data_IF_591854571228
#
_entry.id   IF_591854571228
#
_cell.length_a   1.000
_cell.length_b   1.000
_cell.length_c   1.000
_cell.angle_alpha   90.00
_cell.angle_beta   90.00
_cell.angle_gamma   90.00
#
_symmetry.space_group_name_H-M   'P 1'
#
loop_
_entity.id
_entity.type
_entity.pdbx_description
1 polymer ?
#
# COMPACT_ATOMS: atom_id res chain seq x y z
N UNK A 1 -3.33 -10.27 -34.56
CA UNK A 1 -3.44 -11.08 -33.52
C UNK A 1 -2.44 -11.30 -32.83
N UNK A 2 -2.67 -11.19 -31.23
CA UNK A 2 -1.41 -11.53 -30.67
C UNK A 2 -0.76 -12.91 -30.52
N UNK A 3 0.66 -13.31 -30.70
CA UNK A 3 0.68 -14.87 -30.01
C UNK A 3 1.23 -14.62 -28.38
N UNK A 4 0.32 -15.08 -27.93
CA UNK A 4 0.87 -15.48 -26.57
C UNK A 4 1.79 -16.30 -26.60
N UNK A 5 2.67 -16.83 -26.88
CA UNK A 5 4.21 -17.94 -27.15
C UNK A 5 4.99 -17.43 -27.27
N UNK A 6 5.11 -15.58 -28.10
CA UNK A 6 5.71 -14.67 -27.89
C UNK A 6 5.90 -13.69 -27.13
N UNK A 7 5.34 -14.01 -25.77
CA UNK A 7 5.55 -13.55 -24.60
C UNK A 7 6.63 -13.39 -23.99
N UNK A 8 7.87 -12.20 -23.69
CA UNK A 8 8.71 -12.73 -23.14
C UNK A 8 8.40 -12.39 -21.40
N UNK A 9 8.52 -13.38 -20.48
CA UNK A 9 8.29 -12.70 -18.73
C UNK A 9 10.16 -12.17 -18.49
N UNK A 10 9.82 -11.33 -17.78
CA UNK A 10 11.08 -10.19 -18.02
C UNK A 10 10.69 -9.42 -16.33
N UNK A 11 12.22 -9.85 -15.40
CA UNK A 11 11.96 -9.01 -14.27
C UNK A 11 12.01 -7.28 -14.59
N UNK A 12 11.34 -6.84 -14.38
CA UNK A 12 11.35 -5.03 -14.20
C UNK A 12 12.44 -4.33 -13.76
N UNK A 13 13.36 -3.53 -14.50
CA UNK A 13 14.32 -2.43 -13.78
C UNK A 13 13.33 -1.15 -13.37
N UNK A 14 14.09 -0.11 -12.97
CA UNK A 14 13.50 1.00 -12.40
C UNK A 14 12.77 2.16 -13.75
N UNK A 15 13.21 1.12 -14.74
CA UNK A 15 12.34 2.30 -16.02
C UNK A 15 10.92 1.53 -16.22
N UNK A 16 11.02 -0.05 -16.21
CA UNK A 16 9.96 -0.71 -16.23
C UNK A 16 8.74 -0.37 -15.50
N UNK A 17 9.41 -0.70 -14.00
CA UNK A 17 8.55 -0.04 -12.94
C UNK A 17 7.57 1.71 -12.89
N UNK A 18 8.87 2.40 -13.47
CA UNK A 18 8.06 3.54 -13.99
C UNK A 18 6.91 3.71 -14.80
N UNK A 19 6.96 2.82 -15.62
CA UNK A 19 5.66 2.49 -16.81
C UNK A 19 5.16 1.93 -16.28
N UNK A 20 5.05 0.54 -15.35
CA UNK A 20 3.49 0.55 -14.62
C UNK A 20 2.94 1.10 -13.68
N UNK A 21 4.05 2.19 -12.66
CA UNK A 21 3.01 3.21 -11.85
C UNK A 21 2.65 4.11 -12.82
N UNK A 22 3.15 4.57 -14.34
CA UNK A 22 2.58 5.45 -15.56
C UNK A 22 0.63 4.46 -15.81
N UNK A 23 0.93 3.45 -15.23
CA UNK A 23 -0.40 2.86 -15.98
C UNK A 23 -1.28 3.02 -14.83
N UNK A 24 -0.42 2.77 -13.87
CA UNK A 24 -1.59 2.90 -12.25
C UNK A 24 -2.00 4.23 -12.41
N UNK A 25 -1.50 4.78 -12.88
CA UNK A 25 -2.26 6.15 -12.95
C UNK A 25 -3.47 6.77 -13.65
N UNK A 26 -2.87 6.14 -14.83
CA UNK A 26 -3.85 5.46 -15.92
C UNK A 26 -5.48 5.22 -15.46
N UNK A 27 -4.97 4.08 -14.50
CA UNK A 27 -6.16 3.36 -13.93
C UNK A 27 -6.69 4.03 -12.40
N UNK A 28 -6.48 5.24 -12.27
CA UNK A 28 -6.86 6.40 -11.29
C UNK A 28 -6.49 5.76 -9.86
N UNK A 29 -5.77 5.25 -9.76
CA UNK A 29 -5.26 4.88 -8.37
C UNK A 29 -4.41 6.01 -7.78
N UNK A 30 -3.95 6.83 -8.13
CA UNK A 30 -3.58 7.97 -7.91
C UNK A 30 -1.79 7.72 -7.01
N UNK A 31 -1.10 7.13 -7.81
CA UNK A 31 0.03 6.76 -7.60
C UNK A 31 1.28 7.76 -6.94
N UNK A 32 2.12 7.93 -5.93
CA UNK A 32 2.86 9.59 -5.43
C UNK A 32 4.41 9.21 -6.69
N UNK A 33 4.86 10.50 -6.50
CA UNK A 33 5.78 10.79 -7.62
C UNK A 33 7.12 10.06 -7.37
N UNK A 34 7.35 9.84 -6.04
CA UNK A 34 8.34 8.83 -5.56
C UNK A 34 8.55 7.45 -5.44
N UNK A 35 6.83 6.70 -5.75
CA UNK A 35 6.87 5.14 -5.49
C UNK A 35 7.47 4.40 -6.25
N UNK A 36 7.40 4.87 -7.43
CA UNK A 36 8.47 3.71 -8.16
C UNK A 36 9.79 3.20 -7.39
N UNK A 37 10.64 4.57 -7.26
CA UNK A 37 12.18 4.54 -6.40
C UNK A 37 12.01 3.84 -5.14
N UNK A 38 11.57 4.04 -4.35
CA UNK A 38 10.80 3.47 -3.32
C UNK A 38 10.72 2.28 -3.14
N UNK A 39 10.09 1.55 -4.02
CA UNK A 39 9.24 0.59 -4.81
C UNK A 39 10.48 -0.71 -4.93
N UNK A 40 10.73 -0.12 -5.79
CA UNK A 40 12.26 -0.78 -6.42
C UNK A 40 13.22 -1.00 -5.24
N UNK A 41 13.97 0.05 -5.10
CA UNK A 41 14.50 0.05 -3.47
C UNK A 41 14.25 -0.83 -2.86
N UNK A 42 13.10 -1.04 -2.09
CA UNK A 42 12.41 -2.47 -1.45
C UNK A 42 12.46 -3.29 -1.54
N UNK A 43 12.36 -3.75 -2.83
CA UNK A 43 13.08 -4.97 -3.49
C UNK A 43 13.36 -4.99 -5.12
N UNK A 44 14.64 -5.05 -4.90
CA UNK A 44 14.25 -4.88 -6.77
C UNK A 44 14.23 -5.92 -7.38
N UNK A 45 13.87 -7.36 -7.03
CA UNK A 45 13.76 -8.29 -7.59
C UNK A 45 12.27 -8.79 -7.89
N UNK A 46 11.38 -7.60 -6.95
CA UNK A 46 10.20 -8.00 -6.62
C UNK A 46 8.90 -6.76 -8.18
N UNK A 47 9.30 -7.22 -9.19
CA UNK A 47 8.56 -6.59 -10.12
C UNK A 47 8.84 -7.62 -11.45
N UNK A 48 7.40 -7.77 -12.10
CA UNK A 48 7.83 -8.63 -13.18
C UNK A 48 7.01 -8.45 -14.58
N UNK A 49 7.19 -8.20 -15.32
CA UNK A 49 6.24 -7.70 -16.58
C UNK A 49 6.31 -8.85 -17.93
N UNK A 50 5.43 -8.47 -18.90
CA UNK A 50 5.38 -9.40 -20.28
C UNK A 50 5.79 -8.22 -21.50
N UNK A 51 6.91 -8.84 -22.21
CA UNK A 51 7.12 -8.38 -23.35
C UNK A 51 6.73 -8.70 -24.53
N UNK A 52 5.91 -8.04 -25.35
CA UNK A 52 5.82 -8.29 -26.73
C UNK A 52 6.46 -7.63 -28.20
N UNK A 53 6.83 -8.23 -28.96
CA UNK A 53 7.83 -7.04 -29.89
C UNK A 53 8.60 -6.12 -29.50
N UNK A 54 9.14 -5.90 -28.10
CA UNK A 54 10.31 -5.24 -27.19
C UNK A 54 9.28 -4.27 -26.28
N UNK A 55 7.92 -4.32 -26.37
CA UNK A 55 7.22 -3.57 -25.69
C UNK A 55 6.88 -4.35 -24.12
N UNK A 56 6.56 -3.34 -23.21
CA UNK A 56 5.96 -3.82 -22.06
C UNK A 56 4.67 -3.41 -22.18
N UNK A 57 3.81 -4.70 -22.28
CA UNK A 57 2.52 -4.78 -22.35
C UNK A 57 1.63 -5.42 -21.29
N UNK A 58 2.28 -6.07 -19.86
CA UNK A 58 1.13 -6.18 -19.08
C UNK A 58 2.56 -6.56 -17.69
N UNK A 59 2.15 -5.98 -16.71
CA UNK A 59 3.43 -6.31 -15.44
C UNK A 59 2.78 -6.31 -14.14
N UNK A 60 3.17 -6.40 -12.57
CA UNK A 60 2.81 -6.55 -11.66
C UNK A 60 4.15 -6.70 -10.74
N UNK A 61 4.12 -6.49 -9.41
CA UNK A 61 4.50 -6.80 -8.25
C UNK A 61 4.67 -8.36 -7.58
N UNK A 62 5.96 -8.40 -7.17
CA UNK A 62 5.91 -9.90 -6.33
C UNK A 62 7.01 -9.73 -5.40
N UNK A 63 6.89 -8.52 -4.42
CA UNK A 63 7.35 -7.99 -3.38
C UNK A 63 7.55 -9.07 -1.94
N UNK A 64 8.74 -9.62 -1.72
CA UNK A 64 9.29 -10.48 -0.91
C UNK A 64 10.04 -9.51 0.38
N UNK A 65 9.41 -9.94 1.54
CA UNK A 65 9.97 -9.27 3.10
C UNK A 65 10.77 -10.54 3.16
N UNK A 66 12.20 -10.64 3.27
CA UNK A 66 13.18 -10.76 3.62
C UNK A 66 12.68 -12.95 3.29
N UNK A 67 11.48 -13.11 2.35
CA UNK A 67 11.34 -14.56 2.50
C UNK A 67 10.09 -15.14 3.63
N UNK A 68 9.94 -14.27 4.21
CA UNK A 68 8.43 -14.28 5.77
C UNK A 68 7.30 -13.87 5.30
N UNK A 69 7.04 -13.02 3.72
CA UNK A 69 6.03 -12.66 3.96
C UNK A 69 6.29 -12.31 2.23
N UNK A 70 4.80 -12.56 1.60
CA UNK A 70 4.97 -11.84 0.42
C UNK A 70 4.01 -10.83 0.19
N UNK A 71 4.04 -10.01 -0.94
CA UNK A 71 2.98 -8.96 -1.59
C UNK A 71 2.52 -8.76 -3.06
N UNK A 72 1.67 -8.95 -3.60
CA UNK A 72 1.08 -8.91 -5.16
C UNK A 72 0.54 -7.57 -5.07
N UNK A 73 0.93 -6.80 -5.57
CA UNK A 73 0.40 -5.29 -6.08
C UNK A 73 0.67 -5.30 -7.96
N UNK A 74 -0.11 -4.25 -8.20
CA UNK A 74 0.41 -3.43 -9.66
C UNK A 74 -0.25 -4.71 -10.79
N UNK A 75 -1.24 -5.14 -10.60
CA UNK A 75 -1.72 -6.19 -11.77
C UNK A 75 -2.39 -5.28 -12.69
N UNK A 76 -2.01 -5.10 -13.79
CA UNK A 76 -2.20 -4.01 -14.67
C UNK A 76 -1.50 -5.14 -16.18
N UNK A 77 -2.68 -4.92 -17.29
CA UNK A 77 -2.44 -5.04 -18.55
C UNK A 77 -2.83 -4.18 -19.21
N UNK A 78 -2.51 -3.70 -20.20
CA UNK A 78 -2.60 -2.26 -20.88
C UNK A 78 -4.10 -2.71 -21.59
N UNK A 79 -5.28 -2.17 -22.11
CA UNK A 79 -5.95 -2.01 -22.35
C UNK A 79 -5.83 -2.24 -23.82
N UNK A 80 -5.44 -2.44 -24.85
CA UNK A 80 -5.27 -3.34 -26.04
C UNK A 80 -4.88 -4.31 -26.14
N UNK A 81 -4.17 -4.83 -25.17
CA UNK A 81 -4.01 -6.54 -25.12
C UNK A 81 -5.14 -7.60 -24.35
N UNK A 82 -5.49 -6.63 -23.51
CA UNK A 82 -6.55 -7.67 -22.31
C UNK A 82 -7.80 -8.06 -23.20
N UNK A 83 -8.16 -9.26 -22.79
CA UNK A 83 -9.18 -10.26 -23.37
C UNK A 83 -8.21 -11.41 -23.95
N UNK A 84 -6.41 -11.44 -24.09
CA UNK A 84 -6.22 -12.25 -24.82
C UNK A 84 -5.77 -13.60 -24.09
N UNK A 85 -6.59 -13.36 -22.62
CA UNK A 85 -5.78 -14.53 -21.54
C UNK A 85 -4.15 -14.31 -21.01
N UNK A 86 -3.28 -13.34 -21.38
CA UNK A 86 -2.31 -12.46 -20.63
C UNK A 86 -2.16 -12.45 -19.20
N UNK A 87 -3.22 -11.66 -18.75
CA UNK A 87 -3.87 -10.94 -17.38
C UNK A 87 -3.81 -12.48 -16.78
N UNK A 88 -4.57 -13.48 -17.27
CA UNK A 88 -4.35 -14.17 -16.35
C UNK A 88 -2.90 -15.45 -15.99
N UNK A 89 -2.58 -15.77 -17.38
CA UNK A 89 -1.31 -16.44 -17.47
C UNK A 89 0.27 -15.59 -17.02
N UNK A 90 -0.07 -13.96 -16.68
CA UNK A 90 1.05 -13.42 -15.90
C UNK A 90 0.58 -13.42 -14.33
N UNK A 91 -0.97 -13.57 -14.02
CA UNK A 91 -1.13 -13.90 -12.41
C UNK A 91 -0.84 -15.01 -11.93
N UNK A 92 -0.74 -16.36 -12.82
CA UNK A 92 -0.28 -17.71 -12.32
C UNK A 92 1.27 -17.65 -11.91
N UNK A 93 1.87 -17.05 -12.88
CA UNK A 93 3.18 -17.22 -13.32
C UNK A 93 4.18 -16.12 -11.91
N UNK A 94 3.43 -15.04 -11.43
CA UNK A 94 3.33 -13.81 -10.80
C UNK A 94 3.25 -14.56 -9.55
N UNK A 95 2.10 -15.41 -8.68
CA UNK A 95 2.20 -15.63 -7.96
C UNK A 95 3.18 -16.82 -7.63
N UNK A 96 3.42 -17.71 -8.72
CA UNK A 96 4.73 -19.36 -8.51
C UNK A 96 6.16 -18.65 -8.38
N UNK A 97 6.10 -17.22 -9.24
CA UNK A 97 8.12 -17.06 -8.78
C UNK A 97 8.09 -16.54 -7.75
N UNK A 98 6.85 -15.83 -7.29
CA UNK A 98 6.43 -15.28 -5.81
C UNK A 98 7.00 -16.51 -4.33
N UNK A 99 6.34 -17.67 -5.01
CA UNK A 99 6.20 -18.45 -4.04
C UNK A 99 7.83 -19.06 -4.23
N UNK A 100 8.47 -19.42 -5.70
CA UNK A 100 9.68 -20.01 -4.84
C UNK A 100 10.83 -18.71 -4.30
N UNK A 101 10.33 -17.82 -3.89
CA UNK A 101 11.17 -16.59 -3.17
C UNK A 101 10.71 -16.77 -1.43
N UNK A 102 9.92 -17.70 -1.62
CA UNK A 102 9.00 -17.42 -0.32
C UNK A 102 9.81 -18.48 0.67
N UNK A 103 9.73 -18.38 2.13
CA UNK A 103 10.16 -19.69 2.89
C UNK A 103 8.67 -20.28 2.39
N UNK A 104 9.15 -22.15 3.36
CA UNK A 104 7.77 -22.66 2.76
C UNK A 104 6.75 -21.94 4.53
N UNK A 105 5.41 -22.49 3.73
CA UNK A 105 4.50 -21.56 4.96
C UNK A 105 4.26 -20.12 5.07
N UNK A 106 5.24 -19.43 4.16
CA UNK A 106 4.92 -18.07 3.66
C UNK A 106 3.60 -17.87 3.14
N UNK A 107 2.78 -16.29 3.83
CA UNK A 107 1.87 -16.35 3.03
C UNK A 107 1.92 -14.63 1.86
N UNK A 108 1.13 -15.00 1.05
CA UNK A 108 0.98 -13.66 0.45
C UNK A 108 -0.13 -12.82 0.72
N UNK A 109 0.26 -11.49 0.60
CA UNK A 109 -1.00 -10.51 0.78
C UNK A 109 -1.26 -9.82 -0.39
N UNK A 110 -2.19 -8.96 -1.17
CA UNK A 110 -2.51 -8.43 -2.00
C UNK A 110 -3.92 -7.80 -1.46
N UNK A 111 -4.03 -6.02 -2.27
CA UNK A 111 -5.69 -5.80 -2.09
C UNK A 111 -5.97 -5.89 -3.39
N UNK A 112 -6.99 -6.35 -3.13
CA UNK A 112 -8.22 -6.82 -4.64
C UNK A 112 -9.27 -6.21 -5.44
N UNK A 113 -9.03 -5.38 -6.39
CA UNK A 113 -10.14 -4.41 -6.97
C UNK A 113 -11.40 -5.81 -6.83
N UNK A 114 -12.33 -5.04 -6.54
CA UNK A 114 -13.83 -5.24 -6.27
C UNK A 114 -14.18 -6.82 -7.99
N UNK A 115 -13.87 -5.82 -8.76
CA UNK A 115 -14.25 -6.91 -9.67
C UNK A 115 -13.35 -8.11 -10.27
N UNK A 116 -12.51 -8.22 -9.89
CA UNK A 116 -10.95 -9.38 -9.56
C UNK A 116 -11.01 -9.97 -8.68
N UNK A 117 -12.00 -9.55 -7.71
CA UNK A 117 -12.02 -10.61 -6.30
C UNK A 117 -12.54 -12.27 -6.68
N UNK A 118 -13.71 -12.69 -7.68
CA UNK A 118 -13.54 -14.08 -8.02
C UNK A 118 -13.01 -14.51 -8.54
N UNK A 119 -11.85 -14.08 -9.52
CA UNK A 119 -10.71 -14.38 -9.66
C UNK A 119 -9.52 -15.02 -9.05
N UNK A 120 -9.08 -13.72 -8.26
CA UNK A 120 -8.15 -14.20 -6.75
C UNK A 120 -8.73 -15.17 -5.96
N UNK A 121 -9.64 -15.76 -5.52
CA UNK A 121 -10.08 -16.26 -5.06
C UNK A 121 -10.32 -17.77 -5.91
N UNK A 122 -10.08 -17.97 -7.08
CA UNK A 122 -9.81 -19.33 -8.08
C UNK A 122 -8.33 -19.66 -7.27
N UNK A 123 -7.33 -18.28 -7.67
CA UNK A 123 -5.98 -18.30 -7.58
C UNK A 123 -5.73 -18.99 -5.71
N UNK A 124 -6.70 -18.68 -4.77
CA UNK A 124 -6.39 -19.51 -3.55
C UNK A 124 -6.54 -18.44 -2.59
N UNK A 125 -6.71 -17.21 -3.17
CA UNK A 125 -6.37 -16.38 -2.11
C UNK A 125 -8.22 -15.97 -1.17
N UNK A 126 -7.81 -15.79 -0.05
CA UNK A 126 -9.11 -15.49 0.42
C UNK A 126 -8.98 -14.12 1.12
N UNK A 127 -10.54 -13.62 0.94
CA UNK A 127 -10.99 -12.09 1.32
C UNK A 127 -10.47 -12.30 3.09
N UNK A 128 -9.78 -11.21 3.78
CA UNK A 128 -9.45 -10.74 4.84
C UNK A 128 -10.55 -9.69 5.69
N UNK A 129 -10.65 -8.60 4.82
CA UNK A 129 -11.55 -7.54 4.58
C UNK A 129 -10.94 -6.53 4.11
N UNK A 130 -12.01 -5.51 4.17
CA UNK A 130 -12.14 -4.58 2.77
C UNK A 130 -11.05 -3.64 3.01
N UNK A 131 -10.52 -2.63 2.26
CA UNK A 131 -9.51 -1.67 2.69
C UNK A 131 -10.30 -0.13 1.93
N UNK A 132 -11.40 0.28 2.39
CA UNK A 132 -12.14 1.33 2.10
C UNK A 132 -11.23 2.72 1.44
N UNK A 133 -11.33 3.79 0.74
CA UNK A 133 -10.70 4.29 0.18
C UNK A 133 -11.56 6.16 0.42
N UNK A 134 -11.13 6.97 1.42
CA UNK A 134 -11.82 7.96 1.34
C UNK A 134 -11.14 9.25 1.52
N UNK A 135 -12.00 10.30 1.12
CA UNK A 135 -11.31 11.55 0.42
C UNK A 135 -11.81 12.70 1.71
N UNK A 136 -10.82 13.82 1.92
CA UNK A 136 -11.20 15.01 2.82
C UNK A 136 -10.57 15.85 2.27
N UNK A 137 -11.06 17.14 2.46
CA UNK A 137 -10.26 18.75 2.09
C UNK A 137 -9.79 19.19 3.62
N UNK A 138 -7.71 18.98 3.32
CA UNK A 138 -7.13 19.80 4.75
C UNK A 138 -7.97 21.00 5.19
N UNK A 139 -7.58 21.26 6.51
CA UNK A 139 -8.47 21.93 7.26
C UNK A 139 -7.77 21.81 8.74
N UNK A 140 -7.53 23.21 8.96
CA UNK A 140 -7.00 23.79 10.19
C UNK A 140 -7.61 23.45 11.96
N UNK A 141 -7.21 22.30 12.32
CA UNK A 141 -7.74 22.19 13.42
C UNK A 141 -6.72 22.17 14.86
N UNK A 142 -7.36 22.19 15.90
CA UNK A 142 -6.58 22.05 17.38
C UNK A 142 -6.05 21.08 17.58
N UNK A 143 -4.92 20.67 17.65
CA UNK A 143 -4.02 19.53 17.93
C UNK A 143 -3.74 19.10 19.33
N UNK A 144 -3.69 18.10 19.87
CA UNK A 144 -2.66 17.47 21.26
C UNK A 144 -1.51 17.98 21.00
N UNK A 145 -0.99 18.78 22.37
CA UNK A 145 0.61 18.88 22.25
C UNK A 145 1.63 17.50 22.46
N UNK A 146 0.63 16.13 22.53
CA UNK A 146 1.63 15.56 22.30
C UNK A 146 2.38 14.94 20.65
N UNK A 147 1.05 15.48 19.98
CA UNK A 147 1.51 15.38 18.92
C UNK A 147 2.88 16.23 17.99
N UNK A 148 3.95 15.82 17.68
CA UNK A 148 5.22 15.82 17.02
C UNK A 148 5.79 15.53 15.46
N UNK A 149 6.48 15.92 15.34
CA UNK A 149 6.99 15.35 14.00
C UNK A 149 8.43 14.05 14.13
N UNK A 150 8.20 13.17 13.38
CA UNK A 150 9.27 12.34 13.62
C UNK A 150 10.32 12.95 13.66
N UNK A 151 11.49 11.91 14.58
CA UNK A 151 12.86 12.76 14.65
C UNK A 151 13.88 11.24 14.51
N UNK A 152 15.05 11.53 14.44
CA UNK A 152 16.11 10.78 13.82
C UNK A 152 16.14 9.68 15.09
N UNK A 153 15.76 9.71 15.97
CA UNK A 153 16.04 9.15 17.49
C UNK A 153 15.08 8.42 17.50
N UNK A 154 13.48 8.27 17.12
CA UNK A 154 12.42 7.90 16.92
C UNK A 154 12.45 6.19 16.00
N UNK A 155 13.52 6.22 14.98
CA UNK A 155 13.47 5.46 14.09
C UNK A 155 13.30 4.02 14.64
N UNK A 156 13.96 3.42 15.83
CA UNK A 156 13.74 2.41 16.23
C UNK A 156 12.34 2.21 16.76
N UNK A 157 11.71 3.05 17.66
CA UNK A 157 10.64 2.70 17.83
C UNK A 157 9.19 2.87 16.55
N UNK A 158 9.54 3.29 15.73
CA UNK A 158 8.60 3.67 14.40
C UNK A 158 8.52 2.15 13.60
N UNK A 159 9.99 2.15 13.51
CA UNK A 159 10.31 0.27 12.93
C UNK A 159 9.56 -1.02 13.57
N UNK A 160 9.88 -0.50 14.82
CA UNK A 160 9.16 -1.65 16.13
C UNK A 160 7.44 -1.45 16.06
N UNK A 161 6.49 -0.34 15.66
CA UNK A 161 5.63 -0.01 16.02
C UNK A 161 4.91 -0.32 14.49
N UNK A 162 5.65 -0.32 12.95
CA UNK A 162 5.19 -0.34 12.37
C UNK A 162 5.21 -1.98 11.88
N UNK A 163 6.27 -2.62 12.30
CA UNK A 163 5.83 -4.50 12.12
C UNK A 163 5.04 -4.87 13.36
N UNK A 164 4.64 -4.07 14.45
CA UNK A 164 3.39 -4.30 14.92
C UNK A 164 2.10 -4.68 14.25
N UNK A 165 1.98 -3.53 13.43
CA UNK A 165 0.84 -3.31 12.27
C UNK A 165 0.73 -4.36 11.19
N UNK A 166 2.18 -4.18 10.47
CA UNK A 166 2.02 -4.76 9.16
C UNK A 166 2.39 -6.51 9.32
N UNK A 167 2.86 -6.91 10.83
CA UNK A 167 3.00 -8.08 10.75
C UNK A 167 5.01 -8.78 10.43
N UNK A 168 5.37 -7.95 10.24
CA UNK A 168 6.71 -8.11 9.24
C UNK A 168 7.55 -7.12 9.45
N UNK A 169 9.07 -7.24 9.51
CA UNK A 169 10.04 -6.25 9.55
C UNK A 169 10.07 -5.83 8.09
N UNK A 170 10.03 -4.29 7.75
CA UNK A 170 10.30 -3.83 6.33
C UNK A 170 10.94 -2.53 6.23
N UNK A 171 12.62 -2.58 7.09
CA UNK A 171 12.81 -0.98 7.33
C UNK A 171 13.61 -0.48 5.66
N UNK A 172 13.83 -1.47 4.70
CA UNK A 172 14.19 -0.89 3.54
C UNK A 172 12.76 -0.20 3.11
N UNK A 173 11.60 -0.32 3.10
CA UNK A 173 10.35 0.41 2.92
C UNK A 173 10.37 1.34 4.29
N UNK A 174 10.27 1.26 5.02
CA UNK A 174 10.02 2.59 6.05
C UNK A 174 11.00 3.41 6.18
N UNK A 175 11.72 3.07 6.07
CA UNK A 175 12.99 4.03 6.60
C UNK A 175 13.25 5.15 5.03
N UNK A 176 13.24 4.71 3.20
CA UNK A 176 13.06 5.68 2.38
C UNK A 176 11.93 6.28 2.50
N UNK A 177 10.57 5.58 2.74
CA UNK A 177 9.38 6.43 2.97
C UNK A 177 9.31 7.53 4.35
N UNK A 178 9.73 7.47 5.29
CA UNK A 178 9.74 8.48 6.09
C UNK A 178 10.46 9.75 5.38
N UNK A 179 11.48 9.10 4.62
CA UNK A 179 12.51 10.61 4.14
C UNK A 179 12.26 11.12 2.87
N UNK A 180 10.82 10.82 2.42
CA UNK A 180 10.74 11.04 1.13
C UNK A 180 10.43 12.84 0.62
N UNK A 181 10.71 13.37 -0.03
CA UNK A 181 10.56 14.90 -0.08
C UNK A 181 9.08 15.56 0.45
N UNK A 182 9.05 16.54 1.06
CA UNK A 182 7.58 17.04 1.51
C UNK A 182 6.71 16.10 1.71
N UNK A 183 7.00 15.19 2.52
CA UNK A 183 6.68 14.05 3.61
C UNK A 183 6.30 15.17 4.50
N UNK A 184 5.11 14.89 5.37
CA UNK A 184 5.22 15.46 6.74
C UNK A 184 5.03 14.26 7.30
N UNK A 185 5.24 14.01 8.73
CA UNK A 185 5.13 12.48 9.79
C UNK A 185 5.22 13.33 10.95
N UNK A 186 4.44 12.87 11.66
CA UNK A 186 3.47 12.77 13.10
C UNK A 186 4.00 11.80 14.06
N UNK A 187 3.98 11.82 15.15
CA UNK A 187 4.12 10.59 16.30
C UNK A 187 3.39 11.44 17.38
N UNK A 188 2.81 10.35 18.19
CA UNK A 188 2.10 10.68 19.69
C UNK A 188 2.73 9.81 20.34
N UNK A 189 2.77 10.87 21.53
CA UNK A 189 3.95 10.30 22.33
C UNK A 189 3.18 10.79 23.85
N UNK A 190 3.31 9.42 24.66
CA UNK A 190 2.40 9.65 26.05
C UNK A 190 3.16 8.38 26.91
N UNK A 191 3.22 9.41 27.64
CA UNK A 191 4.67 8.77 29.09
C UNK A 191 6.11 8.09 28.63
N UNK A 192 6.47 8.95 27.48
CA UNK A 192 7.60 9.17 26.56
C UNK A 192 7.66 7.59 26.03
N UNK A 193 6.50 7.25 25.71
CA UNK A 193 6.01 6.13 24.50
C UNK A 193 5.44 6.88 23.43
N UNK A 194 6.01 6.03 22.70
CA UNK A 194 5.22 6.40 20.62
C UNK A 194 3.91 5.26 21.21
N UNK A 195 2.82 5.99 21.07
CA UNK A 195 1.35 5.19 20.96
C UNK A 195 0.89 5.15 19.72
N UNK A 196 1.33 6.15 18.25
CA UNK A 196 0.99 6.18 17.23
C UNK A 196 1.70 7.22 16.08
N UNK A 197 1.73 6.98 15.08
CA UNK A 197 2.41 7.83 14.05
C UNK A 197 1.35 7.86 12.92
N UNK A 198 1.83 9.03 12.07
CA UNK A 198 0.76 8.98 10.67
C UNK A 198 2.12 9.45 9.56
N UNK A 199 2.20 9.39 8.15
CA UNK A 199 3.20 9.84 7.46
C UNK A 199 2.06 10.50 6.23
N UNK A 200 2.21 11.24 5.79
CA UNK A 200 1.35 12.26 4.68
C UNK A 200 2.65 12.77 3.16
N UNK A 201 2.03 12.43 2.64
CA UNK A 201 2.71 11.95 1.17
C UNK A 201 2.17 12.70 0.05
N UNK A 202 2.80 13.32 -0.98
CA UNK A 202 2.62 14.40 -2.31
C UNK A 202 1.83 12.40 -3.14
N UNK A 203 0.81 12.69 -3.67
CA UNK A 203 0.30 11.60 -4.35
C UNK A 203 -0.15 12.40 -5.87
N UNK A 204 -0.37 11.91 -6.81
CA UNK A 204 -0.45 12.68 -8.12
C UNK A 204 -1.40 13.92 -8.18
N UNK A 205 -2.52 13.62 -7.31
CA UNK A 205 -4.03 14.33 -6.70
C UNK A 205 -3.57 14.52 -5.62
N UNK A 206 -3.43 15.84 -4.90
CA UNK A 206 -3.60 15.80 -3.50
C UNK A 206 -2.69 14.66 -2.54
N UNK A 207 -2.76 14.92 -1.29
CA UNK A 207 -1.68 14.17 -0.47
C UNK A 207 -2.63 12.07 -0.03
N UNK A 208 -1.56 11.72 0.36
CA UNK A 208 -2.23 10.60 1.40
C UNK A 208 -1.85 10.42 2.41
N UNK A 209 -2.57 9.83 3.31
CA UNK A 209 -1.86 9.21 4.89
C UNK A 209 -1.57 7.91 4.92
N UNK A 210 -0.41 7.44 4.84
CA UNK A 210 0.33 6.25 4.40
C UNK A 210 1.41 5.88 5.14
N UNK A 211 1.38 5.41 6.54
CA UNK A 211 0.48 4.49 7.17
C UNK A 211 -0.29 5.83 8.19
N UNK A 212 -1.67 5.50 8.95
CA UNK A 212 -2.07 5.97 9.95
C UNK A 212 -2.05 4.89 11.17
N UNK A 213 -1.09 4.62 11.56
CA UNK A 213 -1.25 3.74 13.12
C UNK A 213 -1.08 4.67 14.09
N UNK A 214 -1.89 3.84 15.15
CA UNK A 214 -2.58 4.70 16.56
C UNK A 214 -2.90 3.26 17.52
N UNK A 215 -2.48 3.58 19.05
CA UNK A 215 -3.05 2.45 19.97
C UNK A 215 -4.45 2.61 20.23
N UNK A 216 -5.31 3.77 19.75
CA UNK A 216 -6.34 3.74 20.06
C UNK A 216 -7.04 5.16 19.04
N UNK A 217 -8.77 4.92 18.71
CA UNK A 217 -9.28 6.13 18.16
C UNK A 217 -9.08 7.48 18.44
N UNK A 218 -9.06 7.84 20.06
CA UNK A 218 -8.42 9.35 20.22
C UNK A 218 -6.94 9.57 19.37
N UNK A 219 -5.98 8.49 20.07
CA UNK A 219 -4.78 8.68 19.16
C UNK A 219 -4.85 9.07 18.09
N UNK A 220 -5.58 8.34 17.28
CA UNK A 220 -5.39 8.03 15.89
C UNK A 220 -6.26 9.33 15.16
N UNK A 221 -7.32 9.98 16.18
CA UNK A 221 -8.23 11.22 15.80
C UNK A 221 -7.03 12.39 16.00
N UNK A 222 -6.25 12.41 16.99
CA UNK A 222 -5.00 13.60 17.21
C UNK A 222 -4.29 13.73 15.83
N UNK A 223 -3.25 12.06 15.68
CA UNK A 223 -2.81 12.41 14.03
C UNK A 223 -3.32 12.49 12.81
N UNK A 224 -5.04 12.19 12.61
CA UNK A 224 -5.71 12.51 11.60
C UNK A 224 -5.62 14.42 11.71
N UNK A 225 -5.86 14.98 12.58
CA UNK A 225 -6.16 16.09 12.56
C UNK A 225 -4.55 16.59 12.18
N UNK A 226 -3.44 16.21 12.87
CA UNK A 226 -2.63 16.87 12.07
C UNK A 226 -2.32 16.66 10.61
N UNK A 227 -2.30 15.53 10.21
CA UNK A 227 -2.56 15.13 8.35
C UNK A 227 -3.48 16.15 8.08
N UNK A 228 -4.90 16.41 8.15
CA UNK A 228 -5.58 17.36 7.76
C UNK A 228 -4.56 18.87 7.77
N UNK A 229 -4.19 19.39 9.17
CA UNK A 229 -3.47 20.45 8.92
C UNK A 229 -2.17 20.32 8.25
N UNK A 230 -1.86 19.76 7.53
CA UNK A 230 -0.34 19.72 6.69
C UNK A 230 -0.61 19.96 5.65
N UNK A 231 -1.97 19.84 5.05
CA UNK A 231 -2.55 20.25 3.41
C UNK A 231 -3.58 20.82 3.77
N UNK A 232 -3.62 21.90 4.22
CA UNK A 232 -5.29 22.75 4.06
C UNK A 232 -5.45 23.02 2.83
N UNK A 233 -6.66 22.90 2.23
CA UNK A 233 -7.09 23.30 1.24
C UNK A 233 -6.92 22.62 0.20
N UNK A 234 -5.88 21.05 0.08
CA UNK A 234 -5.83 20.44 -0.59
C UNK A 234 -6.30 18.75 -0.41
N UNK A 235 -7.12 18.13 -1.49
CA UNK A 235 -7.65 16.54 -1.39
C UNK A 235 -6.26 15.50 -0.53
N UNK A 236 -7.03 15.03 0.63
CA UNK A 236 -6.42 14.13 1.71
C UNK A 236 -6.77 12.78 1.36
N UNK A 237 -6.36 11.41 1.01
CA UNK A 237 -7.06 10.66 1.27
C UNK A 237 -6.63 9.55 2.38
N UNK A 238 -7.31 8.95 2.36
CA UNK A 238 -6.86 7.89 3.58
C UNK A 238 -7.63 6.80 3.04
N UNK A 239 -7.01 5.38 3.17
CA UNK A 239 -7.23 4.18 3.44
C UNK A 239 -7.70 3.51 4.23
N UNK A 240 -8.64 3.30 4.66
CA UNK A 240 -9.17 2.17 6.00
C UNK A 240 -9.69 0.96 6.18
N UNK A 241 -8.95 0.31 6.68
CA UNK A 241 -10.37 -1.48 6.96
C UNK A 241 -11.28 -0.90 7.63
N UNK A 242 -11.94 -1.28 6.85
CA UNK A 242 -14.15 -1.85 7.26
C UNK A 242 -13.86 -2.61 8.90
N UNK A 243 -13.14 -3.12 9.18
CA UNK A 243 -13.04 -3.94 10.38
C UNK A 243 -12.93 -3.17 11.42
N UNK A 244 -11.97 -1.95 11.28
CA UNK A 244 -11.72 -1.05 12.33
C UNK A 244 -13.19 0.12 12.57
N UNK A 245 -13.62 -0.11 13.46
CA UNK A 245 -14.49 0.39 14.25
C UNK A 245 -14.26 2.23 14.33
N UNK A 246 -12.81 2.09 15.24
CA UNK A 246 -12.57 3.39 15.85
C UNK A 246 -12.34 4.18 14.24
N UNK A 247 -11.58 3.75 13.19
CA UNK A 247 -11.63 4.22 11.88
C UNK A 247 -12.73 4.81 10.93
N UNK A 248 -13.89 4.01 11.10
CA UNK A 248 -14.68 4.48 10.59
C UNK A 248 -15.60 5.48 11.11
N UNK A 249 -15.44 5.12 12.74
CA UNK A 249 -15.94 6.69 13.53
C UNK A 249 -15.38 7.51 13.66
N UNK A 250 -13.85 8.11 13.15
CA UNK A 250 -13.23 9.31 12.89
C UNK A 250 -13.68 9.52 11.02
N UNK A 251 -13.43 8.51 9.81
CA UNK A 251 -14.61 9.32 8.68
C UNK A 251 -15.79 10.13 8.66
N UNK A 252 -16.31 9.44 9.34
CA UNK A 252 -18.19 9.70 9.62
C UNK A 252 -18.01 11.04 10.36
N UNK A 253 -16.99 11.66 11.72
CA UNK A 253 -17.08 12.27 12.00
C UNK A 253 -16.52 13.40 11.38
N UNK A 254 -15.67 13.35 10.62
CA UNK A 254 -14.79 14.49 9.69
C UNK A 254 -15.77 14.43 8.65
N UNK A 255 -16.93 14.05 8.44
CA UNK A 255 -17.35 13.86 6.78
C UNK A 255 -16.53 13.26 5.67
N UNK A 256 -15.70 12.40 5.70
CA UNK A 256 -15.21 12.12 5.06
C UNK A 256 -16.07 11.41 3.81
N UNK A 257 -15.62 11.60 2.76
CA UNK A 257 -16.09 10.94 1.35
C UNK A 257 -15.30 9.66 0.72
N UNK A 258 -16.30 8.59 0.58
CA UNK A 258 -16.10 7.53 -0.11
C UNK A 258 -15.64 7.67 -1.62
N UNK A 259 -14.04 6.82 -1.59
CA UNK A 259 -14.01 7.02 -2.92
C UNK A 259 -13.83 5.74 -4.06
N UNK A 260 -13.54 4.91 -3.21
CA UNK A 260 -13.89 3.48 -3.81
C UNK A 260 -12.80 2.39 -2.81
N UNK A 261 -12.94 1.14 -3.10
CA UNK A 261 -12.45 0.10 -2.03
C UNK A 261 -11.97 -1.35 -2.77
N UNK A 262 -11.10 -2.03 -2.08
CA UNK A 262 -10.20 -2.97 -2.20
C UNK A 262 -10.60 -4.18 -1.62
N UNK A 263 -9.96 -5.13 -1.47
CA UNK A 263 -10.04 -6.47 -0.26
C UNK A 263 -8.40 -6.95 -0.22
N UNK A 264 -8.38 -6.54 0.99
CA UNK A 264 -7.21 -7.27 1.80
C UNK A 264 -7.49 -8.89 1.36
N UNK A 265 -6.55 -9.53 1.13
CA UNK A 265 -6.66 -11.20 0.25
C UNK A 265 -5.40 -11.59 0.93
N UNK A 266 -5.12 -13.01 1.15
CA UNK A 266 -4.26 -13.60 1.76
C UNK A 266 -3.82 -15.06 0.59
N UNK A 267 -3.22 -15.54 0.24
CA UNK A 267 -2.93 -16.75 -0.01
C UNK A 267 -2.35 -17.53 1.38
N UNK A 268 -2.83 -18.56 1.26
CA UNK A 268 -2.05 -19.10 2.88
C UNK A 268 -3.03 -18.61 4.16
N UNK A 269 -1.79 -18.53 4.89
CA UNK A 269 -2.53 -18.00 6.50
C UNK A 269 -2.41 -16.52 6.41
N UNK A 270 -3.57 -16.00 7.31
CA UNK A 270 -3.69 -14.51 7.30
C UNK A 270 -2.68 -14.28 8.64
N UNK A 271 -2.08 -13.13 8.18
CA UNK A 271 -0.72 -12.60 9.17
C UNK A 271 -1.65 -12.29 10.79
N UNK A 272 -1.15 -12.57 11.67
CA UNK A 272 -2.14 -12.26 12.98
C UNK A 272 -1.58 -10.67 13.65
N UNK A 273 -1.77 -9.89 12.85
CA UNK A 273 -1.84 -8.13 12.71
C UNK A 273 -2.99 -7.66 13.58
N UNK A 274 -2.96 -7.04 14.51
CA UNK A 274 -3.85 -6.05 15.23
C UNK A 274 -4.61 -5.17 14.41
N UNK A 275 -5.45 -5.36 13.79
CA UNK A 275 -6.17 -4.61 12.27
C UNK A 275 -6.87 -3.28 13.07
N UNK A 276 -6.93 -3.11 14.66
CA UNK A 276 -7.83 -2.60 15.44
C UNK A 276 -6.82 -0.85 15.56
N UNK A 277 -5.41 -1.09 15.12
CA UNK A 277 -4.48 -0.34 15.70
C UNK A 277 -4.31 0.21 13.89
N UNK A 278 -4.77 -0.52 13.08
CA UNK A 278 -4.58 0.03 11.67
C UNK A 278 -5.61 1.13 11.47
N UNK A 279 -5.54 2.47 11.78
CA UNK A 279 -6.88 3.47 10.76
C UNK A 279 -6.61 4.15 9.26
N UNK A 280 -5.20 3.27 8.92
CA UNK A 280 -4.92 3.91 7.87
C UNK A 280 -3.41 3.12 7.05
N UNK A 281 -4.22 2.29 6.29
CA UNK A 281 -3.04 1.09 5.35
C UNK A 281 -2.04 1.83 5.26
N UNK A 282 -0.71 1.48 4.75
CA UNK A 282 0.95 2.24 3.83
C UNK A 282 0.37 2.22 2.85
N UNK A 283 0.15 1.25 2.05
CA UNK A 283 -0.14 1.48 0.26
C UNK A 283 -1.16 -0.11 0.13
N UNK A 284 -1.55 -0.22 -1.30
CA UNK A 284 -2.49 -1.12 -2.23
C UNK A 284 -1.37 -1.84 -2.64
N UNK A 285 -0.50 -1.17 -2.48
CA UNK A 285 0.68 -1.77 -3.80
C UNK A 285 1.77 -3.16 -3.46
N UNK A 286 2.25 -2.68 -2.05
CA UNK A 286 3.01 -3.61 -1.03
C UNK A 286 3.05 -3.65 0.61
N UNK A 287 1.88 -2.98 0.69
CA UNK A 287 0.56 -3.71 1.76
C UNK A 287 1.14 -2.77 2.98
#
# INVERSE_FOLDING_TARGET
MININELQFQKLDLSGLKILVSWAKEEDWNPGTYDAKIFYETDPDGFVGYYYEGNLIAGGSIVSYNGEFGFMGFFIVKPEYRAYGIGRKLWYQRRDTLLARLNEDASIGMDGVVDMQPFYRKGGFEIAFRDMRYERVGENFDIDKNITSIQEEDISSILEYDKQCFGFSRPKFILPWLKLPNNKTFKYIKDAELKGFAIVRKADVGFKICPLFADNECIAKELYKACLNSCVNEPLYLDIPEVNQGAINIIKEFDSKYVFECARMYYGNAPGIDVKKIYGVTTFELG
#
